data_IF_367040445379
#
_entry.id   IF_367040445379
#
_cell.length_a   1.000
_cell.length_b   1.000
_cell.length_c   1.000
_cell.angle_alpha   90.00
_cell.angle_beta   90.00
_cell.angle_gamma   90.00
#
_symmetry.space_group_name_H-M   'P 1'
#
loop_
_entity.id
_entity.type
_entity.pdbx_description
1 polymer ?
#
# COMPACT_ATOMS: atom_id res chain seq x y z
N UNK A 1 -11.94 13.50 -21.46
CA UNK A 1 -12.44 13.35 -20.52
C UNK A 1 -11.89 12.38 -19.21
N UNK A 2 -12.13 13.21 -18.04
CA UNK A 2 -11.11 12.50 -17.23
C UNK A 2 -11.38 11.21 -16.53
N UNK A 3 -10.49 10.43 -16.29
CA UNK A 3 -11.10 8.88 -16.46
C UNK A 3 -11.26 8.72 -14.60
N UNK A 4 -11.77 7.43 -13.93
CA UNK A 4 -12.13 6.81 -12.75
C UNK A 4 -11.70 8.27 -11.74
N UNK A 5 -10.23 7.70 -11.50
CA UNK A 5 -9.48 8.22 -10.46
C UNK A 5 -9.07 9.49 -10.32
N UNK A 6 -9.06 10.40 -12.18
CA UNK A 6 -9.44 11.73 -11.97
C UNK A 6 -10.91 12.39 -11.11
N UNK A 7 -12.04 11.78 -11.29
CA UNK A 7 -13.69 11.84 -11.04
C UNK A 7 -13.43 12.06 -9.28
N UNK A 8 -12.78 10.79 -8.70
CA UNK A 8 -12.34 10.56 -7.59
C UNK A 8 -11.54 11.54 -6.70
N UNK A 9 -10.32 11.54 -7.20
CA UNK A 9 -9.51 12.98 -6.88
C UNK A 9 -10.21 14.34 -6.69
N UNK A 10 -11.17 14.66 -7.51
CA UNK A 10 -11.85 16.17 -7.61
C UNK A 10 -13.08 16.16 -6.79
N UNK A 11 -13.75 14.84 -6.10
CA UNK A 11 -14.67 14.58 -5.53
C UNK A 11 -13.77 14.46 -3.74
N UNK A 12 -12.64 14.32 -3.49
CA UNK A 12 -11.81 13.67 -2.47
C UNK A 12 -11.71 15.49 -1.68
N UNK A 13 -10.85 16.16 -3.42
CA UNK A 13 -10.25 17.54 -2.81
C UNK A 13 -11.84 18.49 -2.28
N UNK A 14 -12.85 18.22 -3.03
CA UNK A 14 -14.01 19.06 -2.95
C UNK A 14 -14.30 18.87 -1.72
N UNK A 15 -14.14 17.55 -0.96
CA UNK A 15 -14.58 17.34 0.53
C UNK A 15 -13.48 17.61 1.39
N UNK A 16 -12.34 17.32 1.05
CA UNK A 16 -11.00 18.11 1.76
C UNK A 16 -11.20 19.82 2.13
N UNK A 17 -11.82 20.44 0.87
CA UNK A 17 -12.18 22.01 1.08
C UNK A 17 -13.40 22.27 2.18
N UNK A 18 -14.56 21.35 1.93
CA UNK A 18 -15.47 21.43 3.00
C UNK A 18 -15.41 21.04 4.36
N UNK A 19 -14.13 20.75 4.87
CA UNK A 19 -13.11 20.33 6.45
C UNK A 19 -14.11 18.36 6.41
N UNK A 20 -14.54 18.11 5.22
CA UNK A 20 -15.32 16.82 5.55
C UNK A 20 -14.58 15.39 6.00
N UNK A 21 -13.42 16.30 5.25
CA UNK A 21 -12.09 14.33 5.28
C UNK A 21 -10.59 15.14 5.13
N UNK A 22 -9.85 14.53 5.48
CA UNK A 22 -8.46 14.94 5.23
C UNK A 22 -7.83 14.19 3.98
N UNK A 23 -7.30 14.31 3.30
CA UNK A 23 -6.29 13.96 1.74
C UNK A 23 -5.09 13.75 1.94
N UNK A 24 -4.58 12.79 2.29
CA UNK A 24 -3.19 12.60 2.48
C UNK A 24 -2.35 12.16 0.95
N UNK A 25 -1.65 12.82 0.67
CA UNK A 25 -0.61 11.86 -0.61
C UNK A 25 0.59 10.99 0.10
N UNK A 26 0.15 9.61 -0.10
CA UNK A 26 1.52 8.76 0.15
C UNK A 26 2.28 8.07 -1.40
N UNK A 27 3.69 8.52 -1.22
CA UNK A 27 3.89 7.79 -2.17
C UNK A 27 4.30 6.10 -2.11
N UNK A 28 3.90 5.40 -2.69
CA UNK A 28 3.67 4.04 -2.63
C UNK A 28 4.69 3.12 -2.63
N UNK A 29 5.93 3.81 -2.95
CA UNK A 29 7.23 3.00 -2.61
C UNK A 29 7.19 1.25 -2.34
N UNK A 30 7.13 0.26 -2.43
CA UNK A 30 7.50 -0.78 -1.65
C UNK A 30 5.73 -1.43 -1.08
N UNK A 31 4.92 -0.30 -1.46
CA UNK A 31 3.81 -0.70 -0.24
C UNK A 31 3.09 -2.53 -0.84
N UNK A 32 3.12 -2.45 -2.12
CA UNK A 32 2.56 -3.89 -2.71
C UNK A 32 3.31 -4.73 -2.87
N UNK A 33 4.74 -4.94 -2.29
CA UNK A 33 6.02 -5.79 -1.97
C UNK A 33 6.50 -6.58 -0.25
N UNK A 34 6.33 -5.43 0.37
CA UNK A 34 6.74 -5.86 1.54
C UNK A 34 4.90 -6.35 2.49
N UNK A 35 5.30 -7.69 3.29
CA UNK A 35 4.35 -8.12 3.43
C UNK A 35 3.73 -7.00 4.96
N UNK A 36 2.50 -7.02 5.18
CA UNK A 36 1.96 -5.90 5.86
C UNK A 36 2.01 -6.67 8.11
N UNK A 37 1.68 -8.24 7.37
CA UNK A 37 1.92 -8.68 8.73
C UNK A 37 3.47 -8.37 9.25
N UNK A 38 4.33 -9.01 8.56
CA UNK A 38 5.57 -9.28 9.11
C UNK A 38 6.54 -7.82 8.72
N UNK A 39 6.04 -7.05 8.29
CA UNK A 39 7.24 -5.93 7.73
C UNK A 39 8.01 -5.77 7.24
N UNK A 40 8.32 -7.41 5.95
CA UNK A 40 9.37 -7.55 5.23
C UNK A 40 9.05 -7.52 3.75
N UNK A 41 10.26 -7.44 2.87
CA UNK A 41 9.87 -7.21 1.33
C UNK A 41 9.88 -8.83 1.28
N UNK A 42 9.04 -10.04 1.48
CA UNK A 42 9.17 -10.82 1.30
C UNK A 42 7.95 -11.57 0.38
N UNK A 43 6.99 -10.66 -0.23
CA UNK A 43 6.04 -10.76 -0.75
C UNK A 43 6.35 -11.53 -2.18
N UNK A 44 5.82 -12.87 -2.92
CA UNK A 44 5.17 -13.58 -3.83
C UNK A 44 4.60 -13.73 -4.59
N UNK A 45 4.43 -13.33 -6.03
CA UNK A 45 3.41 -13.97 -6.59
C UNK A 45 2.93 -15.35 -6.28
N UNK A 46 1.80 -15.68 -6.21
CA UNK A 46 1.41 -16.95 -6.19
C UNK A 46 1.45 -17.74 -7.83
N UNK A 47 1.93 -19.02 -8.11
CA UNK A 47 1.54 -19.63 -9.15
C UNK A 47 1.17 -20.93 -9.20
N UNK A 48 0.26 -20.95 -10.13
CA UNK A 48 -0.75 -22.22 -10.68
C UNK A 48 -0.52 -22.86 -11.81
N UNK A 49 0.23 -23.90 -11.93
CA UNK A 49 0.39 -24.56 -13.40
C UNK A 49 0.87 -23.66 -13.95
N UNK A 50 2.03 -23.20 -13.54
CA UNK A 50 3.18 -21.94 -14.14
C UNK A 50 2.78 -20.75 -14.78
N UNK A 51 1.39 -20.60 -14.34
CA UNK A 51 1.18 -19.06 -14.47
C UNK A 51 1.51 -18.23 -12.71
N UNK A 52 1.76 -17.24 -13.47
CA UNK A 52 1.80 -16.44 -12.31
C UNK A 52 0.74 -15.12 -12.18
N UNK A 53 -0.07 -15.51 -10.89
CA UNK A 53 -1.18 -14.57 -10.55
C UNK A 53 -0.53 -13.26 -9.64
N UNK A 54 -1.01 -12.26 -10.82
CA UNK A 54 -0.34 -10.80 -10.56
C UNK A 54 -1.36 -10.23 -8.90
N UNK A 55 -2.87 -10.70 -8.61
CA UNK A 55 -3.69 -10.48 -7.84
C UNK A 55 -3.11 -11.20 -6.84
N UNK A 56 -2.72 -11.65 -6.66
CA UNK A 56 -2.53 -12.93 -5.06
C UNK A 56 -1.18 -12.89 -4.97
N UNK A 57 -0.75 -12.96 -3.84
CA UNK A 57 0.30 -13.05 -3.44
C UNK A 57 1.02 -13.68 -1.77
N UNK A 58 1.79 -14.54 -1.79
CA UNK A 58 2.25 -15.17 -0.21
C UNK A 58 3.58 -14.69 0.22
N UNK A 59 3.18 -14.62 1.14
CA UNK A 59 4.92 -13.89 2.34
C UNK A 59 5.73 -15.21 2.62
N UNK A 60 6.54 -15.14 2.08
CA UNK A 60 7.40 -16.25 2.00
C UNK A 60 8.15 -16.21 3.19
N UNK A 61 7.92 -15.64 4.62
CA UNK A 61 8.74 -16.24 5.28
C UNK A 61 7.53 -16.84 6.41
N UNK A 62 8.65 -18.07 7.29
CA UNK A 62 8.11 -18.93 7.82
C UNK A 62 7.35 -18.54 8.69
N UNK A 63 7.51 -18.11 9.53
CA UNK A 63 6.69 -17.36 10.25
C UNK A 63 5.29 -16.66 10.25
N UNK A 64 5.23 -16.22 9.00
CA UNK A 64 4.02 -15.28 8.61
C UNK A 64 2.82 -15.95 7.81
N UNK A 65 3.59 -16.51 6.26
CA UNK A 65 3.24 -17.62 5.24
C UNK A 65 1.01 -16.73 4.93
N UNK A 66 1.36 -15.91 5.65
CA UNK A 66 -0.03 -14.90 4.82
C UNK A 66 0.07 -15.09 3.66
N UNK A 67 -1.57 -15.21 2.74
CA UNK A 67 -1.61 -15.18 1.37
C UNK A 67 -2.79 -14.06 1.19
N UNK A 68 -2.03 -12.44 0.38
CA UNK A 68 -2.90 -11.73 0.01
C UNK A 68 -3.23 -11.51 -1.36
N UNK A 69 -4.54 -10.47 -1.13
CA UNK A 69 -4.67 -9.88 -2.25
C UNK A 69 -3.69 -8.72 -2.09
N UNK A 70 -3.44 -8.73 -3.37
CA UNK A 70 -2.20 -7.40 -3.25
C UNK A 70 -2.65 -5.98 -3.13
N UNK A 71 -3.89 -5.97 -4.06
CA UNK A 71 -4.25 -4.90 -3.31
C UNK A 71 -4.83 -4.00 -1.50
N UNK A 72 -5.11 -4.44 -1.00
CA UNK A 72 -5.23 -5.25 0.02
C UNK A 72 -4.20 -4.82 0.54
N UNK A 73 -3.01 -5.93 0.69
CA UNK A 73 -1.82 -5.33 1.27
C UNK A 73 -1.38 -4.34 1.57
N UNK A 74 -1.30 -3.86 -0.17
CA UNK A 74 -0.98 -2.03 -0.54
C UNK A 74 -1.97 -1.05 0.54
N UNK A 75 -2.89 -1.21 0.23
CA UNK A 75 -3.78 -0.22 0.69
C UNK A 75 -3.43 -0.28 2.56
N UNK A 76 -3.22 -1.61 2.98
CA UNK A 76 -2.86 -1.26 4.40
C UNK A 76 -1.78 -1.08 4.91
N UNK A 77 -0.96 -0.71 3.84
CA UNK A 77 0.55 -0.47 4.20
C UNK A 77 0.41 1.11 3.67
N UNK A 78 -0.66 1.50 2.79
CA UNK A 78 -0.35 2.76 2.92
C UNK A 78 -1.16 3.69 3.78
N UNK A 79 -2.10 3.08 4.86
CA UNK A 79 -2.68 3.91 5.96
C UNK A 79 -2.04 3.55 6.85
N UNK A 80 -1.01 2.25 7.02
CA UNK A 80 0.19 2.44 8.06
C UNK A 80 1.15 3.70 8.16
N UNK A 81 1.33 4.29 6.97
CA UNK A 81 2.27 4.98 6.37
C UNK A 81 1.48 6.13 6.86
N UNK A 82 0.34 6.48 6.04
CA UNK A 82 -0.63 7.78 6.63
C UNK A 82 -0.60 7.91 8.14
N UNK A 83 -0.60 6.73 9.17
CA UNK A 83 -1.33 7.05 10.16
C UNK A 83 0.02 7.61 10.97
N UNK A 84 1.35 7.27 10.45
CA UNK A 84 2.88 7.32 11.29
C UNK A 84 3.11 8.71 10.15
N UNK A 85 2.81 9.35 9.23
CA UNK A 85 2.69 10.91 9.24
C UNK A 85 1.75 11.72 10.30
N UNK A 86 0.50 11.03 10.35
CA UNK A 86 -0.15 12.17 11.55
C UNK A 86 0.15 11.98 12.74
N UNK A 87 0.95 10.56 13.18
CA UNK A 87 1.57 11.16 14.53
C UNK A 87 2.72 11.61 14.48
N UNK A 88 3.79 12.53 13.21
CA UNK A 88 4.75 12.97 13.51
C UNK A 88 5.88 11.70 13.50
N UNK A 89 5.60 10.42 13.19
CA UNK A 89 7.03 9.43 13.41
C UNK A 89 7.77 9.46 12.00
N UNK A 90 7.26 10.40 11.07
CA UNK A 90 7.93 9.94 9.79
C UNK A 90 7.49 8.73 8.71
N UNK A 91 8.08 8.66 7.94
CA UNK A 91 7.75 7.17 7.64
C UNK A 91 8.84 5.97 7.78
N UNK A 92 8.15 4.88 8.10
CA UNK A 92 8.45 3.73 8.49
C UNK A 92 9.87 3.13 7.69
N UNK A 93 10.98 3.09 8.36
CA UNK A 93 12.08 2.08 7.67
C UNK A 93 12.24 1.47 6.42
N UNK A 94 10.56 0.22 6.65
CA UNK A 94 10.54 -0.59 5.31
C UNK A 94 10.20 -0.15 4.92
N UNK A 95 9.54 1.08 4.33
CA UNK A 95 9.07 2.11 3.06
C UNK A 95 9.80 3.23 2.43
N UNK A 96 10.94 3.09 3.55
CA UNK A 96 11.77 4.53 3.06
C UNK A 96 12.14 4.03 2.03
N UNK A 97 12.45 5.40 0.91
CA UNK A 97 13.55 5.09 -0.25
C UNK A 97 14.66 5.00 -0.02
N UNK A 98 15.90 3.98 -0.38
CA UNK A 98 17.57 4.40 -0.43
C UNK A 98 17.41 6.08 -0.76
N UNK A 99 18.91 6.53 0.26
CA UNK A 99 19.28 7.66 -0.30
C UNK A 99 19.98 7.40 -1.41
N UNK A 100 20.22 8.39 -2.45
CA UNK A 100 20.69 8.24 -3.68
C UNK A 100 22.59 7.94 -3.41
#
# INVERSE_FOLDING_TARGET
MPGLSGVLRRKLRAAENQGRLVVINIDEYLTSQICHNCQQRTLRNMQIDDMKLHTVLHCTNNHCRTMWNRDKNAAKNIYQIARSHIFGQGRPLPFARPSP
#
